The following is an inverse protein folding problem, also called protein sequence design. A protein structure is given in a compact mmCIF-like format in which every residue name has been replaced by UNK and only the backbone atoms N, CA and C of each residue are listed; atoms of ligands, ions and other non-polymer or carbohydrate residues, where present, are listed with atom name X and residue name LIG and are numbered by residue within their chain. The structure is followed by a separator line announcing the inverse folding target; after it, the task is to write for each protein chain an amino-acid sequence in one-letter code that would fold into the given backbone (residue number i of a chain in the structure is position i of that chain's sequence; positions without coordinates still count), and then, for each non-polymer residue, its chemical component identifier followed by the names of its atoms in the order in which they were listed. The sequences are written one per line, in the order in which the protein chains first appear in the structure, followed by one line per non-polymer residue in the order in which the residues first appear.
data_IF_123891011241
#
_entry.id   IF_123891011241
#
_cell.length_a   1.000
_cell.length_b   1.000
_cell.length_c   1.000
_cell.angle_alpha   90.00
_cell.angle_beta   90.00
_cell.angle_gamma   90.00
#
_symmetry.space_group_name_H-M   'P 1'
#
loop_
_entity.id
_entity.type
_entity.pdbx_description
1 polymer ?
#
# COMPACT_ATOMS: atom_id res chain seq x y z
N UNK A 1 -24.33 20.92 -34.98
CA UNK A 1 -23.83 22.00 -34.60
C UNK A 1 -24.47 22.33 -33.21
N UNK A 2 -24.11 22.00 -32.00
CA UNK A 2 -25.05 22.23 -30.51
C UNK A 2 -23.96 22.83 -29.74
N UNK A 3 -23.63 24.35 -29.53
CA UNK A 3 -22.70 24.79 -28.16
C UNK A 3 -23.93 24.54 -27.30
N UNK A 4 -23.50 23.61 -26.09
CA UNK A 4 -23.76 24.28 -24.81
C UNK A 4 -23.02 24.94 -24.07
N UNK A 5 -23.36 26.25 -23.53
CA UNK A 5 -22.92 26.96 -22.51
C UNK A 5 -22.42 26.33 -21.18
N UNK A 6 -20.84 26.40 -20.59
CA UNK A 6 -20.99 26.07 -19.46
C UNK A 6 -20.84 26.91 -18.77
N UNK A 7 -22.31 27.32 -18.01
CA UNK A 7 -21.90 28.31 -16.48
C UNK A 7 -21.31 27.71 -15.45
N UNK A 8 -20.25 28.66 -15.58
CA UNK A 8 -19.29 28.52 -14.36
C UNK A 8 -19.45 29.25 -13.07
N UNK A 9 -20.13 28.79 -12.25
CA UNK A 9 -20.23 29.86 -11.01
C UNK A 9 -19.62 29.32 -9.62
N UNK A 10 -18.39 30.37 -10.03
CA UNK A 10 -17.06 30.53 -8.81
C UNK A 10 -18.14 31.13 -7.76
N UNK A 11 -17.56 29.47 -6.53
CA UNK A 11 -18.15 30.29 -5.22
C UNK A 11 -16.71 30.64 -4.69
N UNK A 12 -16.32 32.21 -4.76
CA UNK A 12 -15.54 32.58 -3.74
C UNK A 12 -15.64 32.88 -1.85
N UNK A 13 -15.30 31.72 -1.90
CA UNK A 13 -15.27 31.57 0.01
C UNK A 13 -13.92 32.84 0.67
N UNK A 14 -14.32 34.06 1.16
CA UNK A 14 -13.68 34.97 1.91
C UNK A 14 -12.89 34.23 3.41
N UNK A 15 -12.52 33.88 3.78
CA UNK A 15 -12.70 33.68 5.15
C UNK A 15 -11.42 34.46 5.76
N UNK A 16 -12.54 35.65 6.57
CA UNK A 16 -11.91 36.52 7.02
C UNK A 16 -10.71 36.38 8.31
N UNK A 17 -9.73 36.35 8.40
CA UNK A 17 -9.02 36.58 9.89
C UNK A 17 -9.25 37.64 11.25
N UNK A 18 -9.35 36.59 11.96
CA UNK A 18 -9.72 37.44 13.66
C UNK A 18 -8.33 36.64 14.46
N UNK A 19 -7.95 38.25 15.15
CA UNK A 19 -6.61 38.05 15.70
C UNK A 19 -7.00 38.28 16.94
N UNK A 20 -7.02 37.62 17.93
CA UNK A 20 -7.03 38.00 19.03
C UNK A 20 -5.38 37.36 19.98
N UNK A 21 -4.87 38.91 19.97
CA UNK A 21 -3.81 38.57 21.41
C UNK A 21 -3.96 38.53 22.45
N UNK A 22 -2.96 37.71 23.60
CA UNK A 22 -3.14 37.39 24.74
C UNK A 22 -2.01 37.29 25.11
N UNK A 23 -0.69 38.31 25.77
CA UNK A 23 0.41 38.14 26.10
C UNK A 23 0.75 37.63 27.40
N UNK A 24 1.02 37.40 28.05
CA UNK A 24 1.96 36.93 29.56
C UNK A 24 3.05 36.41 29.00
N UNK A 25 4.34 37.10 29.65
CA UNK A 25 5.88 36.45 29.65
C UNK A 25 5.63 35.66 31.04
N UNK A 26 7.17 34.63 30.99
CA UNK A 26 7.86 34.02 32.14
C UNK A 26 8.73 33.84 31.89
N UNK A 27 10.04 34.42 31.56
CA UNK A 27 11.43 33.71 31.18
C UNK A 27 12.14 32.56 32.28
N UNK A 28 13.16 31.97 32.03
CA UNK A 28 13.16 30.58 32.48
C UNK A 28 14.49 30.83 33.60
N UNK A 29 14.71 29.61 34.17
CA UNK A 29 16.19 29.50 34.90
C UNK A 29 16.97 28.45 34.17
N UNK A 30 18.28 29.21 33.59
CA UNK A 30 19.79 28.51 34.26
C UNK A 30 19.55 27.65 35.38
N UNK A 31 20.51 27.13 35.08
CA UNK A 31 21.92 26.99 34.56
C UNK A 31 22.61 25.52 35.25
N UNK A 32 23.33 24.94 34.26
CA UNK A 32 24.65 24.16 34.79
C UNK A 32 25.92 23.83 33.80
N UNK A 33 26.49 24.26 33.29
CA UNK A 33 28.14 23.76 32.96
C UNK A 33 28.65 23.02 33.87
N UNK A 34 28.81 21.45 32.78
CA UNK A 34 30.96 21.26 33.40
C UNK A 34 31.05 20.14 32.24
N UNK A 35 32.20 20.61 32.13
CA UNK A 35 32.91 19.98 30.93
C UNK A 35 34.07 18.52 31.11
N UNK A 36 34.58 17.90 30.47
CA UNK A 36 35.97 16.84 30.66
C UNK A 36 35.13 15.79 29.61
N UNK A 37 36.57 15.08 29.25
CA UNK A 37 37.84 15.71 28.49
C UNK A 37 38.19 13.72 27.44
N UNK A 38 38.52 14.32 26.66
CA UNK A 38 39.80 13.53 25.78
C UNK A 38 40.50 11.95 26.04
N UNK A 39 40.13 11.42 25.20
CA UNK A 39 41.04 10.23 24.59
C UNK A 39 42.64 10.22 25.13
N UNK A 40 43.24 8.97 25.08
CA UNK A 40 43.42 8.05 24.25
C UNK A 40 43.85 6.52 24.55
N UNK A 41 44.07 5.60 23.13
CA UNK A 41 44.82 4.59 23.32
C UNK A 41 44.55 3.21 22.24
N UNK A 42 44.93 3.71 21.23
CA UNK A 42 46.33 2.57 20.36
C UNK A 42 45.89 0.95 20.26
N UNK A 43 45.80 0.39 18.79
CA UNK A 43 47.29 0.32 18.06
C UNK A 43 47.35 -1.12 18.41
N UNK A 44 47.69 -2.02 17.86
CA UNK A 44 48.23 -2.68 16.14
C UNK A 44 47.82 -3.71 15.55
N UNK A 45 47.99 -4.63 14.21
CA UNK A 45 48.51 -4.99 13.56
C UNK A 45 48.63 -6.35 13.61
N UNK A 46 48.42 -7.07 12.63
CA UNK A 46 49.02 -8.58 12.07
C UNK A 46 47.57 -9.42 11.61
N UNK A 47 47.31 -10.17 10.70
CA UNK A 47 48.19 -10.44 9.35
C UNK A 47 48.31 -11.83 8.77
N UNK A 48 48.01 -12.02 8.03
CA UNK A 48 48.15 -13.62 7.80
C UNK A 48 47.47 -12.76 6.28
N UNK A 49 48.63 -13.51 5.28
CA UNK A 49 48.03 -14.04 3.37
C UNK A 49 47.89 -15.42 4.03
N UNK A 50 47.30 -16.19 2.77
CA UNK A 50 48.18 -17.47 1.75
C UNK A 50 47.33 -17.42 0.62
N UNK A 51 47.44 -17.53 -0.48
CA UNK A 51 47.28 -18.32 -2.24
C UNK A 51 46.38 -19.40 -1.89
N UNK A 52 46.15 -20.03 -2.36
CA UNK A 52 45.99 -20.37 -4.11
C UNK A 52 45.22 -21.16 -4.96
N UNK A 53 45.34 -20.80 -6.24
CA UNK A 53 44.59 -21.46 -7.46
C UNK A 53 44.49 -23.28 -7.14
N UNK A 54 43.50 -23.61 -8.10
CA UNK A 54 43.94 -24.44 -9.06
C UNK A 54 42.11 -24.87 -9.87
N UNK A 55 42.10 -24.26 -10.87
CA UNK A 55 42.05 -24.94 -12.24
C UNK A 55 41.21 -26.29 -12.69
N UNK A 56 39.98 -26.34 -13.30
CA UNK A 56 39.65 -27.66 -13.93
C UNK A 56 38.73 -27.36 -14.97
N UNK A 57 39.44 -26.61 -16.29
CA UNK A 57 39.16 -27.17 -17.69
C UNK A 57 39.08 -28.81 -17.99
N UNK A 58 38.23 -29.18 -18.67
CA UNK A 58 38.09 -30.33 -19.11
C UNK A 58 37.75 -30.00 -20.77
N UNK A 59 38.16 -29.46 -21.75
CA UNK A 59 37.75 -29.51 -23.40
C UNK A 59 37.44 -30.91 -23.38
N UNK A 60 36.59 -30.88 -24.40
CA UNK A 60 36.52 -32.04 -25.97
C UNK A 60 35.09 -32.93 -26.54
N UNK A 61 34.82 -31.99 -27.42
CA UNK A 61 33.90 -32.83 -28.75
C UNK A 61 33.35 -33.84 -28.97
N UNK A 62 32.57 -33.70 -29.97
CA UNK A 62 32.22 -33.89 -31.51
C UNK A 62 30.55 -34.13 -31.45
N UNK A 63 30.68 -33.53 -32.85
CA UNK A 63 29.52 -33.46 -34.00
C UNK A 63 28.75 -34.30 -34.19
N UNK A 64 27.25 -34.37 -34.65
CA UNK A 64 26.76 -34.34 -35.75
C UNK A 64 25.54 -33.89 -36.54
N UNK A 65 25.34 -33.81 -37.50
CA UNK A 65 24.67 -32.60 -38.08
C UNK A 65 23.36 -33.12 -38.78
N UNK A 66 22.00 -32.48 -38.95
CA UNK A 66 21.12 -32.71 -39.80
C UNK A 66 20.37 -33.94 -39.48
N UNK A 67 18.83 -33.52 -39.36
CA UNK A 67 17.90 -34.68 -39.92
C UNK A 67 16.20 -33.62 -39.90
N UNK A 68 15.69 -33.02 -40.77
CA UNK A 68 14.69 -32.52 -40.44
C UNK A 68 13.30 -33.53 -40.14
N UNK A 69 12.50 -32.64 -40.18
CA UNK A 69 11.09 -32.71 -39.65
C UNK A 69 9.92 -32.04 -39.09
N UNK A 70 8.86 -31.11 -39.22
CA UNK A 70 8.31 -29.95 -38.98
C UNK A 70 7.49 -30.60 -37.59
N UNK A 71 7.38 -30.01 -36.48
CA UNK A 71 6.02 -29.91 -35.60
C UNK A 71 5.51 -29.00 -36.06
N UNK A 72 3.93 -29.92 -35.66
CA UNK A 72 2.52 -29.17 -36.44
C UNK A 72 2.27 -27.50 -35.57
N UNK A 73 2.00 -26.64 -36.15
CA UNK A 73 2.28 -25.42 -35.69
C UNK A 73 0.84 -25.80 -34.48
N UNK A 74 0.97 -25.40 -33.20
CA UNK A 74 0.14 -25.13 -32.46
C UNK A 74 -0.57 -23.97 -32.55
N UNK A 75 -2.16 -24.66 -32.65
CA UNK A 75 -2.92 -23.25 -33.11
C UNK A 75 -2.71 -22.30 -31.77
N UNK A 76 -2.90 -21.00 -32.03
CA UNK A 76 -3.26 -19.84 -31.53
C UNK A 76 -4.38 -19.90 -30.96
N UNK A 77 -4.14 -20.36 -29.38
CA UNK A 77 -5.38 -20.70 -28.60
C UNK A 77 -5.40 -19.09 -28.16
N UNK A 78 -5.94 -18.53 -29.01
CA UNK A 78 -6.85 -16.71 -28.36
C UNK A 78 -8.06 -17.89 -27.00
N UNK A 79 -7.13 -17.42 -26.54
CA UNK A 79 -8.81 -16.97 -25.26
C UNK A 79 -8.30 -15.82 -24.39
N UNK A 80 -8.66 -14.28 -25.27
CA UNK A 80 -9.35 -13.87 -24.86
C UNK A 80 -10.07 -14.01 -23.00
N UNK A 81 -9.63 -14.16 -22.35
CA UNK A 81 -10.16 -13.70 -21.00
C UNK A 81 -10.15 -12.44 -20.60
N UNK A 82 -11.56 -12.02 -21.28
CA UNK A 82 -12.19 -10.84 -20.54
C UNK A 82 -13.75 -11.76 -20.80
N UNK A 83 -13.80 -12.56 -19.46
CA UNK A 83 -15.00 -12.56 -18.96
C UNK A 83 -14.74 -12.50 -17.21
N UNK A 84 -15.23 -10.57 -17.13
CA UNK A 84 -15.56 -10.23 -16.09
C UNK A 84 -16.70 -9.72 -15.60
N UNK A 85 -17.72 -10.13 -16.70
CA UNK A 85 -19.20 -10.03 -16.47
C UNK A 85 -20.46 -10.21 -15.78
N UNK A 86 -19.64 -11.24 -15.15
CA UNK A 86 -20.29 -12.09 -14.16
C UNK A 86 -20.48 -11.67 -12.64
N UNK A 87 -19.73 -11.02 -12.05
CA UNK A 87 -20.10 -10.09 -11.23
C UNK A 87 -19.89 -8.62 -10.75
N UNK A 88 -21.24 -8.26 -10.50
CA UNK A 88 -21.90 -7.00 -10.42
C UNK A 88 -21.17 -6.69 -8.82
N UNK A 89 -20.73 -5.62 -8.44
CA UNK A 89 -20.96 -5.20 -7.39
C UNK A 89 -21.12 -3.78 -6.91
N UNK A 90 -22.48 -4.12 -6.14
CA UNK A 90 -23.05 -3.05 -5.24
C UNK A 90 -23.00 -2.82 -3.85
N UNK A 91 -21.45 -2.65 -3.96
CA UNK A 91 -20.67 -2.31 -2.68
C UNK A 91 -19.56 -2.49 -2.57
N UNK A 92 -18.27 -2.05 -2.07
CA UNK A 92 -16.64 -1.81 -2.02
C UNK A 92 -16.77 -3.96 -1.67
N UNK A 93 -15.96 -4.03 -2.05
CA UNK A 93 -15.42 -5.64 -2.04
C UNK A 93 -14.65 -5.62 -1.12
N UNK A 94 -15.03 -6.82 -0.11
CA UNK A 94 -13.66 -7.00 0.58
C UNK A 94 -12.33 -7.43 0.00
N UNK A 95 -11.54 -7.26 0.99
CA UNK A 95 -9.81 -7.34 0.91
C UNK A 95 -9.87 -7.87 1.60
N UNK A 96 -8.58 -9.42 0.78
CA UNK A 96 -7.79 -10.39 2.11
C UNK A 96 -6.66 -10.05 2.55
N UNK A 97 -5.74 -10.00 2.97
CA UNK A 97 -4.45 -10.03 3.40
C UNK A 97 -3.66 -11.18 3.57
N UNK A 98 -2.53 -11.82 2.82
CA UNK A 98 -1.58 -13.29 3.15
C UNK A 98 -0.48 -12.84 3.26
N UNK A 99 0.28 -13.03 4.15
CA UNK A 99 1.98 -12.85 4.24
C UNK A 99 2.35 -13.91 3.22
N UNK A 100 3.13 -13.03 2.02
CA UNK A 100 3.56 -13.82 1.46
C UNK A 100 4.97 -14.72 1.86
N UNK A 101 5.82 -14.83 3.00
CA UNK A 101 6.72 -15.10 3.11
C UNK A 101 6.48 -16.69 4.37
N UNK A 102 4.79 -16.80 4.79
CA UNK A 102 4.30 -17.55 5.65
C UNK A 102 4.12 -18.87 4.60
N UNK A 103 4.41 -19.75 5.09
CA UNK A 103 3.59 -21.24 4.53
C UNK A 103 2.48 -21.63 5.23
N UNK A 104 1.65 -21.33 6.20
CA UNK A 104 0.73 -21.00 6.65
C UNK A 104 -0.93 -20.73 6.08
N UNK A 105 -0.58 -20.03 5.01
CA UNK A 105 -1.59 -18.68 4.55
C UNK A 105 -2.39 -18.90 4.97
N UNK A 106 -2.45 -17.76 6.15
CA UNK A 106 -2.99 -16.88 6.67
C UNK A 106 -3.98 -16.50 6.22
N UNK A 107 -5.46 -15.92 6.23
CA UNK A 107 -5.88 -14.53 5.73
C UNK A 107 -6.11 -13.82 6.48
N UNK A 108 -6.04 -13.05 6.58
CA UNK A 108 -6.91 -11.77 7.34
C UNK A 108 -7.40 -10.75 6.31
N UNK A 109 -9.07 -10.41 6.79
CA UNK A 109 -9.92 -9.76 5.79
C UNK A 109 -10.14 -8.71 6.45
N UNK A 110 -10.06 -7.80 5.29
CA UNK A 110 -10.73 -6.13 5.70
C UNK A 110 -12.09 -5.99 5.33
N UNK A 111 -12.64 -5.03 5.71
CA UNK A 111 -14.03 -4.48 5.24
C UNK A 111 -13.41 -2.88 4.99
N UNK A 112 -14.03 -2.86 4.65
CA UNK A 112 -14.75 -1.07 3.71
C UNK A 112 -15.36 -0.43 5.12
N UNK A 113 -14.44 0.88 5.29
CA UNK A 113 -15.08 2.21 6.37
C UNK A 113 -15.76 3.36 5.40
N UNK A 114 -14.72 4.15 4.66
CA UNK A 114 -15.60 5.00 4.46
C UNK A 114 -15.26 5.00 2.71
N UNK A 115 -16.30 5.90 2.30
CA UNK A 115 -15.77 5.41 0.38
C UNK A 115 -17.27 5.97 -0.32
N UNK A 116 -17.05 6.10 -1.40
CA UNK A 116 -18.42 5.95 -2.38
C UNK A 116 -17.91 4.93 -3.69
N UNK A 117 -19.30 4.67 -3.58
CA UNK A 117 -19.37 3.32 -4.59
C UNK A 117 -20.46 3.28 -5.38
N UNK A 118 -20.41 3.34 -6.57
CA UNK A 118 -21.34 3.67 -8.13
C UNK A 118 -21.31 2.52 -9.15
N UNK A 119 -22.53 1.68 -8.91
CA UNK A 119 -22.80 0.72 -10.03
C UNK A 119 -23.75 0.78 -10.81
N UNK A 120 -23.81 0.07 -12.14
CA UNK A 120 -24.64 0.09 -13.04
C UNK A 120 -26.55 -0.43 -12.55
N UNK A 121 -27.33 0.10 -12.63
CA UNK A 121 -28.82 -0.80 -12.12
C UNK A 121 -29.67 -0.01 -13.18
N UNK A 122 -30.10 -1.26 -13.90
CA UNK A 122 -31.36 -0.89 -15.05
C UNK A 122 -30.73 0.17 -16.38
N UNK A 123 -29.42 0.39 -16.50
CA UNK A 123 -28.77 1.54 -17.62
C UNK A 123 -28.86 2.58 -16.88
N UNK A 124 -29.22 3.16 -15.64
CA UNK A 124 -28.56 3.77 -14.48
C UNK A 124 -27.22 3.88 -13.79
N UNK A 125 -26.65 4.65 -13.61
CA UNK A 125 -25.87 5.15 -12.49
C UNK A 125 -26.61 4.96 -10.87
N UNK A 126 -26.43 4.13 -10.26
CA UNK A 126 -26.43 4.44 -8.73
C UNK A 126 -25.18 4.44 -7.71
N UNK A 127 -25.52 5.02 -7.09
CA UNK A 127 -24.52 5.75 -6.14
C UNK A 127 -24.58 5.61 -4.44
N UNK A 128 -23.61 4.91 -3.76
CA UNK A 128 -23.48 4.58 -2.55
C UNK A 128 -22.72 5.28 -1.62
N UNK A 129 -22.65 6.21 -0.74
CA UNK A 129 -21.35 6.74 0.20
C UNK A 129 -21.45 6.05 1.37
N UNK A 130 -20.36 5.70 2.16
CA UNK A 130 -20.28 5.49 3.58
C UNK A 130 -19.16 6.53 3.81
N UNK A 131 -19.96 6.65 5.30
CA UNK A 131 -18.96 7.41 6.28
C UNK A 131 -18.38 6.49 7.37
N UNK A 132 -17.38 5.90 7.01
CA UNK A 132 -16.54 5.65 8.74
C UNK A 132 -15.82 6.45 9.33
N UNK A 133 -15.37 5.97 10.45
CA UNK A 133 -14.15 6.65 11.26
C UNK A 133 -12.74 6.90 10.35
N UNK A 134 -12.18 8.11 10.75
CA UNK A 134 -11.12 8.73 10.56
C UNK A 134 -9.91 7.47 10.73
N UNK A 135 -8.66 7.52 10.52
CA UNK A 135 -8.18 6.30 10.70
C UNK A 135 -7.65 6.22 11.97
N UNK A 136 -7.02 7.78 12.74
CA UNK A 136 -6.84 7.84 13.68
C UNK A 136 -7.72 7.98 15.56
N UNK A 137 -9.50 8.39 14.72
CA UNK A 137 -10.18 7.49 15.42
C UNK A 137 -11.06 6.14 15.97
N UNK A 138 -10.12 5.16 15.45
CA UNK A 138 -10.78 3.63 15.16
C UNK A 138 -10.88 3.81 16.94
N UNK A 139 -11.61 2.84 17.35
CA UNK A 139 -11.62 2.21 18.57
C UNK A 139 -10.11 1.10 18.84
N UNK A 140 -9.20 0.84 19.20
CA UNK A 140 -8.30 -0.13 18.99
C UNK A 140 -9.12 -1.57 19.51
N UNK A 141 -9.83 -1.41 20.27
CA UNK A 141 -10.30 -2.60 20.91
C UNK A 141 -11.34 -3.53 19.65
N UNK A 142 -12.00 -2.64 19.18
CA UNK A 142 -13.02 -2.89 18.11
C UNK A 142 -12.25 -2.81 16.86
N UNK A 143 -11.02 -2.44 16.98
CA UNK A 143 -10.13 -2.15 15.35
C UNK A 143 -9.72 -3.98 14.40
N UNK A 144 -10.52 -4.05 13.14
CA UNK A 144 -9.09 -5.26 12.97
C UNK A 144 -7.29 -4.73 12.84
N UNK A 145 -7.02 -6.01 13.78
CA UNK A 145 -5.66 -5.71 14.53
C UNK A 145 -5.02 -7.33 13.33
N UNK A 146 -3.89 -7.48 13.02
CA UNK A 146 -3.30 -7.95 11.51
C UNK A 146 -2.06 -8.51 12.86
N UNK A 147 -1.31 -9.65 13.15
CA UNK A 147 -0.04 -9.89 13.77
C UNK A 147 0.81 -10.04 12.60
N UNK A 148 1.50 -9.70 12.94
CA UNK A 148 2.77 -9.30 11.44
C UNK A 148 3.84 -10.22 12.24
N UNK A 149 4.26 -11.22 11.69
CA UNK A 149 5.41 -11.84 12.15
C UNK A 149 7.11 -10.82 12.23
N UNK A 150 7.85 -11.34 13.06
CA UNK A 150 9.24 -10.79 13.20
C UNK A 150 10.04 -11.85 12.29
N UNK A 151 10.05 -11.85 11.24
CA UNK A 151 11.08 -12.44 10.49
C UNK A 151 12.33 -11.97 10.20
N UNK A 152 13.35 -12.62 10.92
CA UNK A 152 14.89 -11.99 11.12
C UNK A 152 15.00 -10.50 11.18
N UNK A 153 14.02 -10.13 11.64
CA UNK A 153 14.43 -8.41 11.87
C UNK A 153 14.14 -7.50 10.58
N UNK A 154 13.76 -8.10 9.57
CA UNK A 154 12.98 -7.63 8.23
C UNK A 154 12.10 -6.33 9.10
N UNK A 155 12.37 -5.09 8.66
CA UNK A 155 11.80 -3.85 8.72
C UNK A 155 10.67 -3.81 8.56
N UNK A 156 10.03 -4.68 7.29
CA UNK A 156 8.46 -4.66 6.74
C UNK A 156 8.53 -6.14 6.01
N UNK A 157 7.14 -6.72 6.56
CA UNK A 157 6.96 -7.68 5.60
C UNK A 157 5.99 -7.65 4.67
N UNK A 158 6.19 -8.43 3.11
CA UNK A 158 4.90 -7.69 2.26
C UNK A 158 3.82 -9.26 2.58
N UNK A 159 3.32 -8.51 2.26
CA UNK A 159 1.52 -9.13 2.13
C UNK A 159 1.13 -9.33 0.94
N UNK A 160 0.74 -10.43 0.03
CA UNK A 160 -0.29 -10.10 -1.19
C UNK A 160 -2.00 -9.89 -0.87
N UNK A 161 -2.49 -9.30 -1.72
CA UNK A 161 -3.63 -8.39 -1.65
C UNK A 161 -4.35 -9.60 -2.40
N UNK A 162 -5.53 -9.79 -2.23
CA UNK A 162 -6.90 -10.63 -2.99
C UNK A 162 -8.10 -9.96 -2.66
N UNK A 163 -8.46 -10.00 -3.55
CA UNK A 163 -10.36 -9.16 -4.16
C UNK A 163 -10.70 -10.22 -5.11
N UNK A 164 -12.10 -9.93 -4.89
CA UNK A 164 -13.18 -10.24 -5.90
C UNK A 164 -13.06 -9.88 -7.38
N UNK A 165 -11.96 -8.16 -7.43
CA UNK A 165 -12.04 -7.74 -8.62
C UNK A 165 -10.67 -7.08 -7.67
N UNK A 166 -9.89 -6.67 -8.44
CA UNK A 166 -8.70 -6.25 -7.87
C UNK A 166 -8.60 -4.75 -7.95
N UNK A 167 -8.30 -3.84 -7.20
CA UNK A 167 -8.47 -2.46 -7.77
C UNK A 167 -7.25 -1.28 -8.68
N UNK A 168 -7.64 -1.07 -8.89
CA UNK A 168 -6.58 -0.76 -10.35
C UNK A 168 -5.59 0.07 -9.56
N UNK A 169 -5.59 1.19 -8.32
CA UNK A 169 -4.85 2.03 -7.84
C UNK A 169 -4.83 1.57 -6.19
N UNK A 170 -4.13 1.13 -5.24
CA UNK A 170 -3.43 1.34 -3.55
C UNK A 170 -2.89 1.91 -2.91
N UNK A 171 -3.31 3.09 -2.98
CA UNK A 171 -2.69 4.04 -1.78
C UNK A 171 -2.31 3.78 -0.01
N UNK A 172 -1.57 3.25 0.43
CA UNK A 172 -1.32 3.07 1.57
C UNK A 172 -0.66 3.90 2.38
N UNK A 173 -1.36 4.24 3.49
CA UNK A 173 -0.97 5.38 4.33
C UNK A 173 -0.56 4.58 5.98
N UNK A 174 0.42 5.05 6.50
CA UNK A 174 0.49 4.35 7.66
C UNK A 174 1.14 5.41 8.82
N UNK A 175 0.68 5.33 9.93
CA UNK A 175 0.81 6.30 11.20
C UNK A 175 1.54 5.08 12.29
N UNK A 176 2.14 6.09 13.31
CA UNK A 176 2.87 5.49 14.31
C UNK A 176 1.41 5.12 15.19
N UNK A 177 1.43 3.32 15.98
CA UNK A 177 0.56 3.64 16.73
C UNK A 177 -0.09 4.28 17.87
N UNK A 178 0.84 4.78 18.19
CA UNK A 178 0.99 5.89 19.14
C UNK A 178 0.31 6.94 19.23
N UNK A 179 0.08 7.60 17.80
CA UNK A 179 -0.99 8.29 17.03
C UNK A 179 -2.44 8.06 17.51
N UNK A 180 -2.75 7.23 17.94
CA UNK A 180 -4.05 7.00 18.28
C UNK A 180 -4.95 8.07 18.90
N UNK A 181 -6.04 8.67 18.39
CA UNK A 181 -6.76 9.64 19.45
C UNK A 181 -6.41 10.78 18.98
N UNK A 182 -4.61 11.22 18.05
CA UNK A 182 -4.08 12.54 17.61
C UNK A 182 -4.60 12.78 16.54
N UNK A 183 -5.79 13.30 15.98
CA UNK A 183 -6.67 13.94 15.00
C UNK A 183 -5.55 14.67 13.91
N UNK A 184 -4.57 14.85 14.56
CA UNK A 184 -3.41 16.06 13.58
C UNK A 184 -2.42 15.30 13.29
N UNK A 185 -2.35 14.47 13.79
CA UNK A 185 -0.88 13.41 13.34
C UNK A 185 -0.67 13.08 11.87
N UNK A 186 0.25 13.64 10.93
CA UNK A 186 0.39 13.43 9.82
C UNK A 186 0.80 11.31 9.49
N UNK A 187 0.29 10.94 8.19
CA UNK A 187 0.85 9.78 8.29
C UNK A 187 2.61 9.57 8.24
N UNK A 188 3.01 8.66 8.72
CA UNK A 188 4.54 8.41 8.86
C UNK A 188 5.30 8.49 7.27
N UNK A 189 4.09 7.71 6.53
CA UNK A 189 4.53 7.13 5.06
C UNK A 189 3.52 7.11 4.44
N UNK A 190 3.46 7.82 3.03
CA UNK A 190 2.34 7.18 1.82
C UNK A 190 3.31 7.02 0.79
N UNK A 191 2.43 5.50 0.37
CA UNK A 191 2.81 4.71 -0.92
C UNK A 191 1.91 4.17 -1.53
N UNK A 192 2.03 5.04 -2.77
CA UNK A 192 1.22 4.23 -3.98
C UNK A 192 1.68 3.05 -4.79
N UNK A 193 0.47 2.15 -5.01
CA UNK A 193 0.58 0.85 -5.33
C UNK A 193 0.05 0.55 -6.68
N UNK A 194 0.41 0.41 -8.17
CA UNK A 194 0.07 0.15 -9.38
C UNK A 194 0.68 -0.99 -10.20
N UNK A 195 -0.23 -1.88 -10.32
CA UNK A 195 -0.33 -3.23 -10.65
C UNK A 195 0.25 -4.05 -9.43
N UNK A 196 -0.04 -5.44 -9.94
CA UNK A 196 0.26 -6.30 -8.55
C UNK A 196 1.53 -6.58 -7.77
N UNK A 197 1.82 -5.62 -7.25
CA UNK A 197 2.86 -5.87 -6.25
C UNK A 197 2.41 -6.49 -4.75
N UNK A 198 3.24 -6.87 -3.38
CA UNK A 198 2.87 -6.78 -2.33
C UNK A 198 3.06 -5.22 -1.93
N UNK A 199 1.61 -5.40 -1.14
CA UNK A 199 1.74 -4.39 0.30
C UNK A 199 3.01 -4.40 1.10
N UNK A 200 3.73 -3.43 1.38
CA UNK A 200 4.79 -3.85 2.71
C UNK A 200 4.49 -3.21 4.12
N UNK A 201 4.33 -4.25 5.36
CA UNK A 201 3.66 -4.00 6.68
C UNK A 201 4.39 -4.03 7.17
N UNK A 202 4.70 -3.32 8.31
CA UNK A 202 4.98 -3.48 10.00
C UNK A 202 4.44 -3.46 11.01
N UNK A 203 4.77 -3.84 11.87
CA UNK A 203 4.19 -4.06 13.41
C UNK A 203 4.38 -2.76 14.00
N UNK A 204 3.20 -2.44 14.73
CA UNK A 204 3.28 -0.59 15.96
C UNK A 204 2.34 -0.24 14.81
N UNK A 205 1.66 -0.13 13.92
CA UNK A 205 1.24 0.95 12.81
C UNK A 205 -0.40 0.87 12.82
N UNK A 206 -0.99 2.28 12.34
CA UNK A 206 -1.90 2.45 12.45
C UNK A 206 -2.13 2.70 10.74
N UNK A 207 -2.86 1.54 9.85
CA UNK A 207 -3.03 1.70 9.11
C UNK A 207 -4.10 2.62 7.99
N UNK A 208 -4.54 3.03 6.70
CA UNK A 208 -5.37 3.33 5.73
C UNK A 208 -5.08 2.77 4.72
N UNK A 209 -5.86 1.73 3.90
CA UNK A 209 -5.08 1.30 2.28
C UNK A 209 -7.09 1.90 1.79
N UNK A 210 -6.43 2.83 0.43
CA UNK A 210 -7.58 3.42 0.40
C UNK A 210 -7.20 2.70 -1.47
N UNK A 211 -8.34 2.20 -1.84
CA UNK A 211 -8.65 1.24 -3.11
C UNK A 211 -9.42 1.97 -3.81
N UNK A 212 -9.19 2.34 -5.00
CA UNK A 212 -9.63 3.02 -5.95
C UNK A 212 -10.07 1.87 -7.31
N UNK A 213 -11.17 1.92 -8.14
CA UNK A 213 -11.69 1.62 -8.94
C UNK A 213 -12.13 2.55 -10.07
N UNK A 214 -11.52 2.86 -11.04
CA UNK A 214 -11.16 3.36 -12.13
C UNK A 214 -12.55 3.80 -13.03
N UNK A 215 -13.31 4.89 -12.91
CA UNK A 215 -14.22 5.14 -13.59
C UNK A 215 -13.94 4.99 -15.37
N UNK A 216 -13.10 4.57 -15.88
CA UNK A 216 -12.50 4.62 -17.18
C UNK A 216 -12.93 2.84 -17.28
N UNK A 217 -12.99 2.61 -16.24
CA UNK A 217 -13.20 0.84 -16.46
C UNK A 217 -14.75 0.44 -16.28
N UNK A 218 -15.79 1.46 -16.13
CA UNK A 218 -17.07 0.97 -16.10
C UNK A 218 -17.86 -0.02 -17.55
N UNK A 219 -17.70 1.01 -18.14
CA UNK A 219 -17.81 -0.24 -19.29
C UNK A 219 -17.53 -1.55 -19.19
N UNK A 220 -16.58 -2.17 -18.65
CA UNK A 220 -16.31 -3.51 -18.52
C UNK A 220 -16.52 -3.81 -16.78
N UNK A 221 -16.65 -2.94 -16.15
CA UNK A 221 -17.05 -3.82 -14.33
C UNK A 221 -18.21 -3.14 -14.60
N UNK A 222 -19.34 -2.64 -14.62
CA UNK A 222 -20.35 -1.98 -14.60
C UNK A 222 -20.53 -1.64 -13.41
N UNK A 223 -18.82 -1.23 -12.35
CA UNK A 223 -19.00 -0.44 -11.24
C UNK A 223 -17.72 0.24 -11.46
N UNK A 224 -17.40 1.20 -10.36
CA UNK A 224 -16.24 2.09 -10.03
C UNK A 224 -16.79 2.82 -8.70
N UNK A 225 -15.56 2.95 -8.32
CA UNK A 225 -15.64 3.75 -6.65
C UNK A 225 -13.86 4.08 -5.84
N UNK A 226 -14.29 4.40 -4.85
CA UNK A 226 -13.24 4.54 -3.72
C UNK A 226 -13.38 3.60 -2.29
N UNK A 227 -12.55 3.12 -2.06
CA UNK A 227 -13.25 2.58 -0.70
C UNK A 227 -11.67 2.36 0.19
N UNK A 228 -11.88 3.18 1.55
CA UNK A 228 -11.27 2.93 2.20
C UNK A 228 -11.05 1.64 3.40
N UNK A 229 -9.94 1.24 3.79
CA UNK A 229 -9.78 -0.14 4.78
C UNK A 229 -8.86 0.48 5.43
N UNK A 230 -9.48 0.38 7.18
CA UNK A 230 -8.40 0.24 7.72
C UNK A 230 -8.45 -1.04 9.04
N UNK A 231 -6.98 -0.77 9.69
CA UNK A 231 -6.40 -1.95 10.39
C UNK A 231 -4.98 -1.28 11.50
N UNK A 232 -5.07 -2.47 12.15
CA UNK A 232 -3.95 -2.26 13.45
C UNK A 232 -3.01 -3.01 13.09
N UNK A 233 -1.64 -3.04 13.13
CA UNK A 233 -0.48 -3.70 12.99
C UNK A 233 0.21 -4.30 14.28
N UNK A 234 -0.07 -5.14 15.05
CA UNK A 234 1.07 -5.87 16.43
C UNK A 234 2.24 -7.20 15.91
#
# INVERSE_FOLDING_TARGET
MKKRCAVFTALLLLSLTAACSGRTAAQPPESSEAESEIIPGSTDESGTETSSDTSGESEMETSSEAGSEPAPASPAVGTSEKAHADVLLTAPPEITLSDSLSSANTSFTLHSGTGEWSWVDKDEITTSVACGSAPLDMDPEQAATLDVPDYNRLDSVPYLLYCVMLPDRILLREWDIQDLGVAEAEPLSETEYSEVLPIELKKDRVYELVATWEEEKLDERFFFGEASYLFLTE
#
